data_IF_363110778675
#
_entry.id   IF_363110778675
#
_cell.length_a   1.000
_cell.length_b   1.000
_cell.length_c   1.000
_cell.angle_alpha   90.00
_cell.angle_beta   90.00
_cell.angle_gamma   90.00
#
_symmetry.space_group_name_H-M   'P 1'
#
loop_
_entity.id
_entity.type
_entity.pdbx_description
1 polymer ?
#
# COMPACT_ATOMS: atom_id res chain seq x y z
N UNK A 1 -27.50 17.64 3.97
CA UNK A 1 -27.94 16.53 3.37
C UNK A 1 -26.97 16.29 1.67
N UNK A 2 -26.11 15.39 1.68
CA UNK A 2 -26.10 15.26 0.46
C UNK A 2 -26.90 14.13 -0.59
N UNK A 3 -27.29 15.07 -1.45
CA UNK A 3 -28.19 13.91 -1.99
C UNK A 3 -29.41 14.67 -2.83
N UNK A 4 -29.93 14.49 -3.86
CA UNK A 4 -31.55 15.11 -4.25
C UNK A 4 -32.26 15.29 -2.96
N UNK A 5 -32.53 16.29 -2.47
CA UNK A 5 -33.82 16.10 -1.48
C UNK A 5 -34.86 17.19 -1.63
N UNK A 6 -35.92 16.37 -1.76
CA UNK A 6 -37.18 16.79 -1.66
C UNK A 6 -37.80 17.54 -0.93
N UNK A 7 -37.58 19.06 -0.66
CA UNK A 7 -38.23 19.77 -0.32
C UNK A 7 -39.67 20.06 0.04
N UNK A 8 -40.72 19.27 1.13
CA UNK A 8 -42.08 19.54 1.30
C UNK A 8 -42.21 20.56 2.29
N UNK A 9 -43.91 20.73 2.08
CA UNK A 9 -44.40 21.39 3.21
C UNK A 9 -43.82 21.59 4.58
N UNK A 10 -43.77 19.94 5.19
CA UNK A 10 -43.44 19.74 6.54
C UNK A 10 -41.74 19.73 6.99
N UNK A 11 -41.07 20.37 5.75
CA UNK A 11 -39.62 20.44 5.90
C UNK A 11 -39.32 21.86 6.41
N UNK A 12 -38.95 21.56 7.80
CA UNK A 12 -38.15 23.01 8.38
C UNK A 12 -36.50 23.44 7.59
N UNK A 13 -36.53 24.44 7.24
CA UNK A 13 -35.17 24.94 7.17
C UNK A 13 -34.63 25.64 8.03
N UNK A 14 -33.60 25.10 8.65
CA UNK A 14 -32.53 26.07 9.59
C UNK A 14 -31.68 26.93 8.74
N UNK A 15 -31.55 28.25 8.50
CA UNK A 15 -30.56 29.25 7.77
C UNK A 15 -29.51 29.53 9.02
N UNK A 16 -28.27 28.85 8.97
CA UNK A 16 -27.37 29.36 9.96
C UNK A 16 -26.43 30.88 9.59
N UNK A 17 -26.07 31.19 10.26
CA UNK A 17 -25.52 32.96 9.76
C UNK A 17 -24.07 32.41 9.67
N UNK A 18 -23.37 31.42 9.92
CA UNK A 18 -22.01 30.92 10.06
C UNK A 18 -21.95 29.79 9.20
N UNK A 19 -20.86 30.23 8.00
CA UNK A 19 -20.59 29.03 7.25
C UNK A 19 -20.19 27.55 8.33
N UNK A 20 -20.58 26.20 7.91
CA UNK A 20 -19.97 25.23 8.59
C UNK A 20 -18.54 25.23 8.26
N UNK A 21 -17.89 25.36 8.78
CA UNK A 21 -16.49 24.98 9.02
C UNK A 21 -16.18 23.39 8.37
N UNK A 22 -15.45 23.07 7.24
CA UNK A 22 -15.54 21.64 7.17
C UNK A 22 -15.20 20.61 7.98
N UNK A 23 -14.14 21.35 8.72
CA UNK A 23 -13.18 20.85 10.05
C UNK A 23 -14.45 20.32 11.08
N UNK A 24 -15.74 20.73 11.49
CA UNK A 24 -16.28 20.27 12.18
C UNK A 24 -17.36 18.91 11.71
N UNK A 25 -16.98 18.13 10.94
CA UNK A 25 -17.44 17.10 9.96
C UNK A 25 -16.57 15.77 10.54
N UNK A 26 -16.48 15.72 11.36
CA UNK A 26 -15.74 14.56 11.71
C UNK A 26 -16.44 13.29 11.28
N UNK A 27 -16.91 13.17 10.14
CA UNK A 27 -17.51 12.05 10.06
C UNK A 27 -17.10 11.52 9.07
N UNK A 28 -16.45 10.49 8.87
CA UNK A 28 -15.81 9.67 7.98
C UNK A 28 -16.38 9.61 6.72
N UNK A 29 -16.09 10.59 5.61
CA UNK A 29 -16.37 10.61 4.07
C UNK A 29 -17.10 8.76 3.94
N UNK A 30 -18.16 8.72 4.46
CA UNK A 30 -18.77 7.58 4.03
C UNK A 30 -18.29 5.81 3.27
N UNK A 31 -16.79 6.03 3.35
CA UNK A 31 -16.20 4.84 2.93
C UNK A 31 -16.16 3.56 3.87
N UNK A 32 -16.69 2.43 3.50
CA UNK A 32 -16.74 1.24 3.66
C UNK A 32 -15.56 0.58 3.46
N UNK A 33 -16.13 -1.05 4.21
CA UNK A 33 -14.92 -2.36 3.53
C UNK A 33 -15.68 -2.18 2.62
N UNK A 34 -16.47 -1.91 2.12
CA UNK A 34 -17.01 -2.46 0.03
C UNK A 34 -15.66 -1.85 -0.91
N UNK A 35 -15.69 -0.36 -0.34
CA UNK A 35 -14.55 0.40 -0.95
C UNK A 35 -12.97 0.36 -0.71
N UNK A 36 -13.06 -0.80 -0.36
CA UNK A 36 -11.00 -1.02 0.06
C UNK A 36 -11.31 -2.59 -0.03
N UNK A 37 -10.52 -2.97 -1.51
CA UNK A 37 -10.25 -4.01 -1.96
C UNK A 37 -8.95 -4.17 -2.34
N UNK A 38 -8.43 -6.30 -2.18
CA UNK A 38 -7.54 -6.45 -2.28
C UNK A 38 -6.69 -6.91 -0.83
N UNK A 39 -7.57 -6.99 0.40
CA UNK A 39 -7.08 -6.28 2.05
C UNK A 39 -7.92 -7.84 2.60
N UNK A 40 -8.25 -8.79 2.20
CA UNK A 40 -9.04 -9.65 2.57
C UNK A 40 -8.86 -10.51 3.86
N UNK A 41 -7.59 -11.10 4.17
CA UNK A 41 -6.46 -11.54 5.47
C UNK A 41 -6.26 -10.11 6.34
N UNK A 42 -6.19 -8.91 5.64
CA UNK A 42 -5.81 -8.26 6.64
C UNK A 42 -6.53 -7.46 7.32
N UNK A 43 -7.76 -7.13 6.19
CA UNK A 43 -9.55 -6.90 7.17
C UNK A 43 -9.96 -7.35 8.23
N UNK A 44 -9.94 -9.07 8.01
CA UNK A 44 -9.98 -9.71 8.98
C UNK A 44 -9.04 -9.35 10.43
N UNK A 45 -7.67 -9.53 10.23
CA UNK A 45 -7.14 -8.89 11.46
C UNK A 45 -7.29 -7.33 11.85
N UNK A 46 -7.47 -6.59 11.41
CA UNK A 46 -8.40 -5.12 11.03
C UNK A 46 -9.52 -5.02 12.39
N UNK A 47 -10.41 -6.08 11.70
CA UNK A 47 -11.62 -6.14 12.63
C UNK A 47 -11.86 -7.09 13.58
N UNK A 48 -10.65 -8.05 14.26
CA UNK A 48 -10.06 -8.65 15.57
C UNK A 48 -9.50 -7.49 16.39
N UNK A 49 -8.80 -6.77 15.69
CA UNK A 49 -7.62 -5.68 16.66
C UNK A 49 -8.56 -4.40 17.20
N UNK A 50 -9.73 -3.82 15.81
CA UNK A 50 -9.70 -2.56 16.14
C UNK A 50 -11.46 -2.48 16.94
N UNK A 51 -12.05 -3.63 15.08
CA UNK A 51 -13.81 -3.35 15.61
C UNK A 51 -13.79 -4.33 16.78
N UNK A 52 -13.53 -5.18 17.13
CA UNK A 52 -14.16 -6.11 18.10
C UNK A 52 -13.99 -5.26 19.42
N UNK A 53 -12.72 -4.93 19.61
CA UNK A 53 -12.70 -4.03 20.95
C UNK A 53 -12.78 -3.02 21.31
N UNK A 54 -13.35 -2.06 19.85
CA UNK A 54 -14.51 -1.05 20.09
C UNK A 54 -15.98 -1.22 20.35
N UNK A 55 -16.20 -1.80 19.65
CA UNK A 55 -17.92 -2.28 19.47
C UNK A 55 -18.04 -3.56 20.48
N UNK A 56 -17.41 -4.25 20.94
CA UNK A 56 -17.71 -5.61 22.11
C UNK A 56 -16.78 -5.63 23.20
N UNK A 57 -16.16 -4.66 23.74
CA UNK A 57 -15.11 -4.59 25.03
C UNK A 57 -15.43 -5.56 25.82
N UNK A 58 -16.71 -6.28 26.42
CA UNK A 58 -17.51 -6.63 27.36
C UNK A 58 -16.80 -8.64 27.16
N UNK A 59 -16.31 -8.72 25.56
CA UNK A 59 -15.47 -10.11 25.58
C UNK A 59 -14.05 -10.12 26.14
N UNK A 60 -13.23 -9.35 25.83
CA UNK A 60 -12.25 -8.75 25.69
C UNK A 60 -12.20 -8.64 27.56
N UNK A 61 -13.10 -8.16 28.05
CA UNK A 61 -13.31 -8.63 30.13
C UNK A 61 -13.40 -9.95 30.57
N UNK A 62 -14.54 -10.34 29.62
CA UNK A 62 -14.86 -11.79 29.93
C UNK A 62 -13.75 -12.76 29.94
N UNK A 63 -12.79 -12.75 28.97
CA UNK A 63 -11.84 -13.04 29.11
C UNK A 63 -10.10 -12.67 30.10
N UNK A 64 -10.72 -12.25 30.61
CA UNK A 64 -9.77 -11.30 31.01
C UNK A 64 -8.31 -11.05 30.23
N UNK A 65 -8.39 -10.19 29.18
CA UNK A 65 -7.57 -9.76 28.80
C UNK A 65 -7.61 -8.65 28.30
N UNK A 66 -6.08 -7.73 27.96
CA UNK A 66 -6.69 -6.73 27.90
C UNK A 66 -6.90 -6.08 26.12
N UNK A 67 -7.74 -5.54 25.78
CA UNK A 67 -8.09 -5.02 24.05
C UNK A 67 -6.82 -4.07 23.49
N UNK A 68 -6.38 -4.63 22.43
CA UNK A 68 -5.33 -3.50 21.68
C UNK A 68 -5.39 -2.12 21.76
N UNK A 69 -4.61 -1.11 22.56
CA UNK A 69 -5.08 -0.35 21.90
C UNK A 69 -4.35 0.75 20.97
N UNK A 70 -3.03 -0.04 20.50
CA UNK A 70 -2.37 0.58 19.12
C UNK A 70 -2.45 -0.30 18.25
N UNK A 71 -2.37 -0.22 16.92
CA UNK A 71 -1.99 -0.90 15.50
C UNK A 71 -1.64 0.02 14.88
N UNK A 72 -0.25 -0.99 14.34
CA UNK A 72 0.32 -0.29 13.28
C UNK A 72 0.36 -0.97 12.28
N UNK A 73 0.07 -0.42 10.85
CA UNK A 73 -0.59 -0.59 9.70
C UNK A 73 0.98 0.36 9.21
N UNK A 74 1.52 -1.08 8.25
CA UNK A 74 2.97 -0.80 7.68
C UNK A 74 3.04 -1.80 6.46
N UNK A 75 3.87 -0.69 5.24
CA UNK A 75 3.86 -1.34 4.02
C UNK A 75 3.95 -0.24 2.85
N UNK A 76 4.33 -0.34 1.64
CA UNK A 76 4.92 0.55 1.00
C UNK A 76 3.59 1.91 0.55
N UNK A 77 3.96 2.46 -0.07
CA UNK A 77 3.10 3.79 -0.05
C UNK A 77 1.71 3.73 -0.82
N UNK A 78 0.64 3.62 -0.70
CA UNK A 78 -0.04 3.74 -2.13
C UNK A 78 -0.80 2.36 -1.82
N UNK A 79 -0.99 1.62 -0.48
CA UNK A 79 -1.24 0.56 -0.51
C UNK A 79 -2.54 0.55 0.25
N UNK A 80 -3.19 1.80 0.97
CA UNK A 80 -4.69 2.29 1.05
C UNK A 80 -4.45 1.67 2.60
N UNK A 81 -3.59 2.09 3.17
CA UNK A 81 -3.36 1.96 4.94
C UNK A 81 -4.52 3.06 5.49
N UNK A 82 -4.39 4.34 5.21
CA UNK A 82 -5.36 5.04 5.39
C UNK A 82 -6.87 5.09 4.93
N UNK A 83 -7.56 4.40 3.68
CA UNK A 83 -8.54 4.02 3.66
C UNK A 83 -8.95 3.22 4.64
N UNK A 84 -8.41 2.03 4.83
CA UNK A 84 -8.50 0.97 5.83
C UNK A 84 -8.65 1.68 7.18
N UNK A 85 -8.18 2.43 8.16
CA UNK A 85 -8.39 3.41 9.15
C UNK A 85 -9.74 4.09 9.07
N UNK A 86 -10.26 4.69 7.92
CA UNK A 86 -11.38 5.47 7.82
C UNK A 86 -12.75 4.73 7.69
N UNK A 87 -12.40 3.27 6.86
CA UNK A 87 -13.32 2.50 6.44
C UNK A 87 -14.12 1.79 8.30
N UNK A 88 -12.83 1.51 9.11
CA UNK A 88 -13.14 0.87 10.04
C UNK A 88 -13.51 1.97 10.87
N UNK A 89 -13.40 3.24 10.63
CA UNK A 89 -13.92 4.11 11.76
C UNK A 89 -15.79 4.18 11.37
N UNK A 90 -15.40 4.27 9.95
CA UNK A 90 -17.26 4.43 9.47
C UNK A 90 -18.23 3.34 9.79
N UNK A 91 -17.55 2.03 9.88
CA UNK A 91 -18.17 0.76 9.94
C UNK A 91 -18.42 0.84 11.74
N UNK A 92 -17.64 1.36 12.77
CA UNK A 92 -17.59 1.38 14.12
C UNK A 92 -18.19 2.19 14.17
N UNK A 93 -18.52 3.45 13.32
CA UNK A 93 -19.68 4.54 14.12
C UNK A 93 -18.42 5.53 15.00
N UNK A 94 -17.38 5.36 14.90
CA UNK A 94 -16.34 6.29 15.96
C UNK A 94 -16.15 7.60 15.60
N UNK A 95 -15.71 8.13 16.55
CA UNK A 95 -15.11 9.43 16.05
C UNK A 95 -13.57 9.13 15.29
N UNK A 96 -13.53 10.14 14.31
CA UNK A 96 -12.36 9.83 13.16
C UNK A 96 -11.55 11.06 13.36
N UNK A 97 -10.31 10.87 13.98
CA UNK A 97 -9.28 12.26 14.14
C UNK A 97 -8.07 11.54 13.65
N UNK A 98 -8.14 11.90 12.39
CA UNK A 98 -6.63 12.31 11.38
C UNK A 98 -5.47 12.88 11.47
N UNK A 99 -4.35 12.43 11.96
CA UNK A 99 -2.97 13.23 12.34
C UNK A 99 -2.19 12.89 11.14
N UNK A 100 -1.18 13.88 10.49
CA UNK A 100 -0.10 13.77 9.83
C UNK A 100 0.94 14.19 10.50
N UNK A 101 1.72 13.15 9.98
CA UNK A 101 3.06 13.72 11.28
C UNK A 101 3.93 14.62 11.35
N UNK A 102 4.12 14.88 9.89
CA UNK A 102 4.87 16.26 9.37
C UNK A 102 4.11 17.44 9.84
N UNK A 103 3.11 17.35 9.56
CA UNK A 103 2.34 18.72 10.36
C UNK A 103 2.16 19.25 11.73
N UNK A 104 2.55 18.01 12.64
CA UNK A 104 2.52 18.38 14.01
C UNK A 104 4.18 18.94 14.25
N UNK A 105 5.56 18.37 13.71
CA UNK A 105 6.71 18.68 13.82
C UNK A 105 6.64 20.14 13.20
N UNK A 106 6.14 20.84 12.35
CA UNK A 106 6.31 21.80 11.21
C UNK A 106 5.68 23.18 12.11
N UNK A 107 4.61 23.23 12.96
CA UNK A 107 3.80 23.74 13.63
C UNK A 107 4.57 24.69 15.05
N UNK A 108 5.20 25.18 14.74
CA UNK A 108 5.64 26.24 16.00
C UNK A 108 6.51 25.27 17.05
N UNK A 109 7.57 26.00 17.12
CA UNK A 109 8.95 25.07 18.64
C UNK A 109 8.05 25.71 19.87
N UNK A 110 7.53 24.17 20.66
CA UNK A 110 6.70 24.28 21.76
C UNK A 110 4.89 23.88 21.94
N UNK A 111 4.57 23.92 20.68
CA UNK A 111 3.24 23.89 20.15
C UNK A 111 2.76 22.26 20.24
N UNK A 112 3.82 21.36 19.74
CA UNK A 112 3.69 20.25 19.21
C UNK A 112 3.11 18.92 20.34
N UNK A 113 3.52 19.30 21.17
CA UNK A 113 3.41 18.22 22.88
C UNK A 113 2.02 18.69 23.34
N UNK A 114 1.67 20.18 22.94
CA UNK A 114 0.36 20.53 23.68
C UNK A 114 -1.23 19.94 22.34
N UNK A 115 -0.29 20.42 21.51
CA UNK A 115 -1.28 19.98 20.58
C UNK A 115 -1.74 18.27 20.36
N UNK A 116 -0.71 17.77 20.44
CA UNK A 116 -1.09 15.79 21.00
C UNK A 116 -1.78 15.72 22.16
N UNK A 117 -1.71 16.21 22.97
CA UNK A 117 -2.19 16.20 24.20
C UNK A 117 -3.88 16.26 23.71
N UNK A 118 -4.44 17.64 23.31
CA UNK A 118 -5.66 18.13 22.94
C UNK A 118 -5.92 17.01 22.15
N UNK A 119 -5.47 16.61 21.37
CA UNK A 119 -6.35 14.85 20.44
C UNK A 119 -6.58 14.40 20.95
N UNK A 120 -5.60 14.01 21.91
CA UNK A 120 -5.97 12.29 23.06
C UNK A 120 -6.85 12.98 24.00
N UNK A 121 -7.05 13.97 24.43
CA UNK A 121 -7.99 14.74 25.48
C UNK A 121 -9.42 14.47 24.47
N UNK A 122 -9.20 15.46 23.56
CA UNK A 122 -10.90 15.24 22.52
C UNK A 122 -11.66 13.97 22.30
N UNK A 123 -10.35 13.12 21.39
CA UNK A 123 -10.62 11.44 21.53
C UNK A 123 -11.20 10.93 22.60
N UNK A 124 -10.91 10.77 23.93
CA UNK A 124 -11.36 10.56 25.06
C UNK A 124 -12.78 10.96 25.26
N UNK A 125 -13.23 12.35 25.01
CA UNK A 125 -14.37 13.05 25.37
C UNK A 125 -15.37 12.60 23.89
N UNK A 126 -14.88 12.26 23.28
CA UNK A 126 -15.71 11.75 21.74
C UNK A 126 -16.02 10.06 22.06
N UNK A 127 -14.84 9.35 22.43
CA UNK A 127 -15.11 8.31 22.92
C UNK A 127 -16.96 7.61 22.24
N UNK A 128 -17.29 6.11 21.34
CA UNK A 128 -15.77 5.88 20.77
C UNK A 128 -14.75 6.66 19.75
N UNK A 129 -13.78 6.80 19.89
CA UNK A 129 -12.65 6.82 19.00
C UNK A 129 -11.65 6.24 18.26
N UNK A 130 -11.21 6.84 17.14
CA UNK A 130 -9.87 6.77 16.98
C UNK A 130 -9.02 7.56 16.07
N UNK A 131 -7.59 7.59 16.90
CA UNK A 131 -6.68 8.34 16.41
C UNK A 131 -6.24 7.83 15.29
N UNK A 132 -5.80 8.51 13.98
CA UNK A 132 -5.10 7.70 13.20
C UNK A 132 -4.27 8.77 12.84
N UNK A 133 -2.78 8.20 12.79
CA UNK A 133 -1.37 8.87 12.77
C UNK A 133 -0.90 8.63 11.23
N UNK A 134 -0.82 9.43 10.51
CA UNK A 134 -0.32 8.99 9.09
C UNK A 134 1.46 9.60 9.36
N UNK A 135 2.39 8.70 8.54
CA UNK A 135 3.62 9.25 8.46
C UNK A 135 4.15 9.13 10.09
N UNK A 136 3.98 7.74 10.69
CA UNK A 136 4.10 8.17 12.24
C UNK A 136 5.72 7.93 12.46
N UNK A 137 6.55 7.63 10.94
CA UNK A 137 8.09 7.63 11.58
C UNK A 137 8.48 8.86 11.54
N UNK A 138 8.08 9.98 11.33
CA UNK A 138 8.40 11.47 11.07
C UNK A 138 8.11 11.92 11.98
N UNK A 139 7.01 11.89 13.50
CA UNK A 139 7.21 12.20 14.47
C UNK A 139 7.74 11.38 15.73
N UNK A 140 8.04 10.27 15.54
CA UNK A 140 8.90 9.07 16.00
C UNK A 140 9.71 8.66 15.69
N UNK A 141 10.72 8.85 15.47
CA UNK A 141 12.01 8.42 14.53
C UNK A 141 12.31 7.19 15.53
N UNK A 142 13.98 6.56 15.45
CA UNK A 142 14.99 6.23 15.83
C UNK A 142 15.73 7.00 16.83
N UNK A 143 15.80 7.02 18.06
CA UNK A 143 16.89 7.68 18.88
C UNK A 143 18.31 8.24 18.08
N UNK A 144 18.56 6.89 17.20
CA UNK A 144 19.97 7.07 17.03
C UNK A 144 19.91 8.27 15.76
N UNK A 145 18.36 8.41 15.01
CA UNK A 145 18.23 8.85 14.08
C UNK A 145 17.79 10.54 14.28
N UNK A 146 17.62 11.06 15.64
CA UNK A 146 17.00 12.01 16.03
C UNK A 146 18.37 12.96 16.50
N UNK A 147 18.71 13.94 15.86
CA UNK A 147 19.58 15.15 16.24
C UNK A 147 19.19 16.12 17.03
N UNK A 148 17.68 16.70 16.94
CA UNK A 148 16.89 17.37 17.83
C UNK A 148 16.04 17.15 19.37
N UNK A 149 16.59 18.49 19.70
CA UNK A 149 15.24 18.10 21.36
C UNK A 149 14.19 18.42 21.24
N UNK A 150 13.71 18.72 20.31
CA UNK A 150 11.83 18.86 20.23
C UNK A 150 11.34 17.35 19.94
N UNK A 151 12.13 16.87 18.79
CA UNK A 151 12.07 15.65 18.46
C UNK A 151 11.42 14.24 19.64
N UNK A 152 13.15 14.03 20.58
CA UNK A 152 12.60 13.88 21.57
C UNK A 152 12.19 13.74 22.55
N UNK A 153 11.66 15.26 22.70
CA UNK A 153 10.22 15.39 23.32
C UNK A 153 8.93 15.25 23.29
N UNK A 154 8.78 14.90 21.20
CA UNK A 154 7.74 14.75 20.99
C UNK A 154 7.23 13.15 21.44
N UNK A 155 8.24 12.56 21.28
CA UNK A 155 8.84 10.60 21.24
C UNK A 155 7.89 10.56 21.91
N UNK A 156 8.95 11.17 23.61
CA UNK A 156 8.66 10.95 24.89
C UNK A 156 7.07 11.38 25.56
N UNK A 157 6.77 12.09 24.96
CA UNK A 157 5.05 12.72 25.07
C UNK A 157 3.96 11.72 24.21
N UNK A 158 4.59 11.22 23.33
CA UNK A 158 3.68 10.05 22.47
C UNK A 158 3.29 8.44 23.13
N UNK A 159 5.13 8.54 23.91
CA UNK A 159 4.86 7.21 24.55
C UNK A 159 4.32 7.75 26.10
N UNK A 160 4.50 8.66 26.74
CA UNK A 160 3.18 9.09 27.62
C UNK A 160 2.07 8.82 27.70
N UNK A 161 1.58 9.43 26.79
CA UNK A 161 -0.40 9.37 25.86
C UNK A 161 -0.78 8.20 26.04
N UNK A 162 0.21 7.49 25.35
CA UNK A 162 -0.16 5.96 24.92
C UNK A 162 0.41 5.14 26.06
N UNK A 163 0.91 5.04 27.13
CA UNK A 163 1.03 4.04 28.13
C UNK A 163 -0.24 4.95 29.09
N UNK A 164 -1.11 6.47 28.69
CA UNK A 164 -2.02 6.78 29.94
C UNK A 164 -2.95 6.40 29.25
N UNK A 165 -3.22 5.53 28.50
CA UNK A 165 -4.66 5.25 27.78
C UNK A 165 -4.86 3.98 28.48
N UNK A 166 -4.19 3.57 29.67
CA UNK A 166 -4.47 2.08 31.02
C UNK A 166 -5.55 2.92 31.24
N UNK A 167 -7.00 2.43 31.21
CA UNK A 167 -7.79 3.36 31.76
C UNK A 167 -8.91 3.87 30.84
N UNK A 168 -8.46 4.41 29.80
CA UNK A 168 -9.62 5.37 28.57
C UNK A 168 -10.01 4.00 27.98
N UNK A 169 -11.14 3.50 28.26
CA UNK A 169 -11.67 2.65 27.25
C UNK A 169 -12.41 3.37 26.32
N UNK A 170 -12.21 2.35 25.05
CA UNK A 170 -13.05 2.73 23.57
C UNK A 170 -12.50 3.65 22.78
N UNK A 171 -10.85 4.31 22.89
CA UNK A 171 -10.00 4.91 22.20
C UNK A 171 -9.05 3.76 21.55
N UNK A 172 -8.54 3.75 20.22
CA UNK A 172 -7.95 3.00 19.62
C UNK A 172 -7.26 4.10 18.79
N UNK A 173 -5.63 3.81 18.51
CA UNK A 173 -4.62 4.41 17.94
C UNK A 173 -4.35 3.70 16.97
N UNK A 174 -4.11 4.23 15.66
CA UNK A 174 -3.86 3.60 13.97
C UNK A 174 -2.60 4.44 13.85
N UNK A 175 -1.34 3.65 14.41
CA UNK A 175 -0.06 4.48 13.13
C UNK A 175 0.04 3.85 11.95
N UNK A 176 0.39 4.63 10.94
CA UNK A 176 0.40 4.12 9.70
C UNK A 176 1.82 4.49 9.04
N UNK A 177 2.98 4.11 8.65
CA UNK A 177 4.04 4.25 8.25
C UNK A 177 4.70 3.41 6.80
N UNK A 178 5.01 3.68 6.22
CA UNK A 178 5.86 3.15 4.53
C UNK A 178 7.14 2.68 5.65
N UNK A 179 7.78 2.47 6.40
CA UNK A 179 9.27 3.14 7.11
C UNK A 179 9.43 2.02 8.68
N UNK A 180 8.56 0.91 8.84
CA UNK A 180 8.14 0.11 10.00
C UNK A 180 9.71 0.43 11.15
N UNK A 181 10.62 -0.30 10.06
CA UNK A 181 12.45 -0.18 10.76
C UNK A 181 12.71 1.69 11.17
N UNK A 182 12.98 2.63 10.75
CA UNK A 182 12.38 3.65 11.27
C UNK A 182 11.85 4.41 12.63
N UNK A 183 10.65 3.51 12.84
CA UNK A 183 10.05 4.34 14.14
C UNK A 183 11.18 4.07 15.40
N UNK A 184 10.65 4.00 16.14
CA UNK A 184 11.53 3.82 18.04
C UNK A 184 10.78 2.52 18.15
N UNK A 185 11.96 1.70 18.62
CA UNK A 185 11.49 0.28 18.80
C UNK A 185 10.74 0.40 20.12
N UNK A 186 10.88 1.55 20.79
CA UNK A 186 9.91 1.56 22.61
C UNK A 186 8.00 1.74 21.93
N UNK A 187 8.03 2.27 21.24
CA UNK A 187 6.33 2.29 20.35
C UNK A 187 5.92 0.81 19.89
N UNK A 188 6.60 0.08 20.00
CA UNK A 188 6.46 -1.20 19.41
C UNK A 188 6.29 -2.36 20.62
N UNK A 189 6.31 -1.74 21.77
CA UNK A 189 6.49 -2.86 23.02
C UNK A 189 4.62 -2.85 23.33
N UNK A 190 4.65 -3.85 24.23
CA UNK A 190 3.62 -4.17 24.95
C UNK A 190 2.95 -3.07 25.18
N UNK A 191 1.45 -2.86 24.82
CA UNK A 191 0.53 -1.95 25.66
C UNK A 191 0.75 -0.36 24.85
N UNK A 192 1.04 0.06 23.95
CA UNK A 192 1.32 0.72 23.01
C UNK A 192 1.15 0.09 21.21
N UNK A 193 1.81 0.26 20.44
CA UNK A 193 1.59 -0.60 19.25
C UNK A 193 2.30 -1.95 19.38
N UNK A 194 1.60 -2.87 19.85
CA UNK A 194 1.47 -3.92 20.33
C UNK A 194 1.06 -5.16 19.31
N UNK A 195 0.62 -4.99 17.90
CA UNK A 195 -0.44 -5.42 17.17
C UNK A 195 0.35 -4.46 15.42
N UNK A 196 0.86 -5.19 15.08
CA UNK A 196 1.31 -5.00 13.71
C UNK A 196 0.56 -5.54 12.69
N UNK A 197 0.28 -4.41 11.38
CA UNK A 197 -0.48 -5.52 10.13
C UNK A 197 -0.01 -5.06 9.03
N UNK A 198 0.71 -5.72 8.05
CA UNK A 198 1.59 -5.53 7.30
C UNK A 198 0.22 -5.42 5.98
N UNK A 199 0.13 -4.57 5.35
CA UNK A 199 -0.25 -3.86 4.20
C UNK A 199 0.53 -4.23 3.08
N UNK A 200 0.84 -4.72 1.98
CA UNK A 200 1.58 -5.25 1.10
C UNK A 200 1.17 -4.72 -0.30
N UNK A 201 1.86 -5.17 -0.90
CA UNK A 201 1.24 -5.03 -2.83
C UNK A 201 0.15 -6.35 -2.98
N UNK A 202 -0.69 -5.48 -3.60
CA UNK A 202 -1.99 -6.67 -3.88
C UNK A 202 -1.41 -7.69 -4.77
N UNK A 203 -1.70 -9.23 -4.34
CA UNK A 203 -1.73 -10.51 -5.55
C UNK A 203 -2.51 -9.64 -6.83
N UNK A 204 -2.74 -10.67 -7.40
CA UNK A 204 -3.50 -10.85 -8.76
C UNK A 204 -4.77 -10.83 -8.62
N UNK A 205 -5.86 -11.64 -7.23
CA UNK A 205 -7.02 -11.36 -6.88
C UNK A 205 -6.71 -10.14 -6.17
N UNK A 206 -6.67 -9.43 -5.34
CA UNK A 206 -6.42 -8.57 -4.71
C UNK A 206 -6.41 -7.01 -5.49
N UNK A 207 -5.39 -7.03 -6.63
CA UNK A 207 -5.65 -6.23 -7.80
C UNK A 207 -7.08 -6.12 -9.25
N UNK A 208 -7.58 -7.47 -8.54
CA UNK A 208 -9.12 -7.70 -9.25
C UNK A 208 -10.05 -6.58 -8.78
N UNK A 209 -10.15 -7.07 -7.17
CA UNK A 209 -10.91 -6.44 -6.63
C UNK A 209 -10.40 -4.52 -6.44
N UNK A 210 -9.63 -4.56 -6.23
CA UNK A 210 -9.21 -3.15 -6.49
C UNK A 210 -9.60 -2.56 -7.73
N UNK A 211 -9.53 -2.85 -8.64
CA UNK A 211 -10.04 -2.82 -10.32
C UNK A 211 -11.67 -2.92 -10.19
N UNK A 212 -12.08 -3.71 -9.65
CA UNK A 212 -13.57 -3.50 -9.24
C UNK A 212 -14.28 -2.45 -8.79
N UNK A 213 -13.58 -2.03 -7.25
CA UNK A 213 -13.95 -0.94 -6.69
C UNK A 213 -14.29 0.36 -7.77
N UNK A 214 -12.41 0.67 -8.39
CA UNK A 214 -12.63 2.07 -9.14
C UNK A 214 -13.37 2.12 -9.99
N UNK A 215 -13.89 1.12 -10.89
CA UNK A 215 -14.73 0.89 -12.06
C UNK A 215 -15.73 0.82 -11.98
N UNK A 216 -16.31 0.74 -10.51
CA UNK A 216 -17.77 0.45 -10.29
C UNK A 216 -18.47 1.07 -10.75
N UNK A 217 -18.47 2.64 -11.27
CA UNK A 217 -19.54 3.71 -11.57
C UNK A 217 -18.96 3.80 -12.81
N UNK A 218 -18.15 3.55 -13.27
CA UNK A 218 -17.76 3.89 -14.98
C UNK A 218 -18.30 3.16 -16.02
N UNK A 219 -18.37 3.67 -17.16
CA UNK A 219 -19.27 3.21 -18.25
C UNK A 219 -18.04 2.61 -19.09
N UNK A 220 -18.03 1.08 -18.64
CA UNK A 220 -16.81 0.39 -18.89
C UNK A 220 -17.79 0.01 -20.90
N UNK A 221 -17.16 -0.27 -21.92
CA UNK A 221 -17.81 -1.08 -22.65
C UNK A 221 -17.23 -2.45 -22.99
N UNK A 222 -18.24 -2.82 -23.27
CA UNK A 222 -17.76 -4.93 -23.69
C UNK A 222 -16.72 -5.35 -23.93
N UNK A 223 -15.97 -4.32 -24.39
CA UNK A 223 -14.70 -5.21 -24.71
C UNK A 223 -13.64 -4.98 -23.79
N UNK A 224 -13.62 -5.15 -22.58
CA UNK A 224 -13.02 -4.62 -21.65
C UNK A 224 -12.26 -6.09 -21.04
N UNK A 225 -11.34 -6.08 -21.39
CA UNK A 225 -10.42 -7.61 -20.60
C UNK A 225 -9.94 -7.24 -19.33
N UNK A 226 -10.93 -7.69 -18.28
CA UNK A 226 -9.85 -7.31 -16.45
C UNK A 226 -8.59 -8.32 -16.54
N UNK A 227 -8.64 -9.26 -17.33
CA UNK A 227 -7.77 -10.43 -17.14
C UNK A 227 -6.23 -9.97 -17.99
N UNK A 228 -6.15 -9.18 -18.85
CA UNK A 228 -5.24 -8.54 -19.50
C UNK A 228 -5.09 -7.32 -19.12
N UNK A 229 -5.64 -6.47 -17.66
CA UNK A 229 -5.13 -5.26 -17.10
C UNK A 229 -4.67 -6.14 -16.11
N UNK A 230 -5.01 -6.98 -15.31
CA UNK A 230 -4.04 -7.96 -14.46
C UNK A 230 -3.24 -8.21 -14.76
N UNK A 231 -2.57 -8.95 -15.95
CA UNK A 231 -1.76 -9.44 -16.06
C UNK A 231 -0.41 -8.48 -16.90
N UNK A 232 -0.41 -7.20 -16.82
CA UNK A 232 -0.27 -6.33 -17.18
C UNK A 232 -0.04 -5.05 -16.63
N UNK A 233 -0.44 -5.09 -15.01
CA UNK A 233 -0.47 -4.31 -13.78
C UNK A 233 0.07 -5.28 -12.66
N UNK A 234 1.54 -5.78 -13.05
CA UNK A 234 2.48 -6.52 -12.14
C UNK A 234 3.19 -5.35 -11.55
N UNK A 235 3.28 -5.17 -9.64
CA UNK A 235 3.28 -4.07 -9.35
C UNK A 235 2.93 -3.18 -8.58
N UNK A 236 1.90 -3.06 -9.51
CA UNK A 236 0.55 -1.70 -9.36
C UNK A 236 0.58 -2.03 -7.64
N UNK A 237 0.38 -1.14 -6.90
CA UNK A 237 -0.86 -0.67 -5.59
C UNK A 237 -1.64 0.21 -6.11
N UNK A 238 -2.62 0.02 -5.01
CA UNK A 238 -4.27 0.86 -5.03
C UNK A 238 -4.25 1.82 -5.50
N UNK A 239 -3.11 2.77 -5.31
CA UNK A 239 -2.70 4.22 -5.75
C UNK A 239 -2.46 4.07 -7.08
N UNK A 240 -1.74 3.09 -7.64
CA UNK A 240 -1.58 2.84 -9.25
C UNK A 240 -2.59 2.59 -9.77
N UNK A 241 -3.12 1.41 -9.50
CA UNK A 241 -4.67 1.17 -10.23
C UNK A 241 -5.50 1.91 -10.31
N UNK A 242 -5.70 2.95 -9.31
CA UNK A 242 -6.97 4.50 -8.83
C UNK A 242 -6.06 5.03 -10.27
N UNK A 243 -4.83 5.44 -10.51
CA UNK A 243 -4.52 6.31 -11.23
C UNK A 243 -4.54 5.84 -13.05
N UNK A 244 -4.42 4.45 -13.08
CA UNK A 244 -4.81 3.77 -14.83
C UNK A 244 -6.08 4.24 -14.45
N UNK A 245 -7.23 3.30 -13.64
CA UNK A 245 -8.14 3.92 -14.22
C UNK A 245 -8.58 5.54 -14.81
N UNK A 246 -7.91 6.18 -13.95
CA UNK A 246 -8.22 7.55 -13.69
C UNK A 246 -7.95 8.09 -15.25
N UNK A 247 -6.35 7.09 -15.81
CA UNK A 247 -5.80 7.98 -17.29
C UNK A 247 -6.68 7.24 -18.22
N UNK A 248 -7.00 6.24 -18.19
CA UNK A 248 -8.04 5.63 -19.20
C UNK A 248 -8.73 6.25 -19.41
N UNK A 249 -9.77 7.08 -18.35
CA UNK A 249 -11.05 7.85 -17.88
C UNK A 249 -10.89 8.84 -19.02
N UNK A 250 -9.42 9.70 -18.61
CA UNK A 250 -9.15 10.70 -19.07
C UNK A 250 -8.59 10.85 -21.24
N UNK A 251 -8.07 9.30 -21.11
CA UNK A 251 -7.95 8.90 -22.53
C UNK A 251 -9.57 8.49 -23.46
N UNK A 252 -10.23 8.32 -22.84
CA UNK A 252 -11.66 8.05 -23.21
C UNK A 252 -12.41 9.42 -23.46
N UNK A 253 -12.30 10.33 -22.56
CA UNK A 253 -12.53 11.92 -22.49
C UNK A 253 -11.99 12.59 -23.31
N UNK A 254 -10.48 12.31 -23.90
CA UNK A 254 -10.03 13.36 -25.02
C UNK A 254 -10.45 12.58 -26.44
N UNK A 255 -10.63 11.00 -26.51
CA UNK A 255 -11.98 10.84 -27.74
C UNK A 255 -12.94 11.68 -28.51
N UNK A 256 -13.43 12.16 -27.18
CA UNK A 256 -14.91 12.41 -27.27
C UNK A 256 -15.03 14.28 -27.37
N UNK A 257 -14.01 14.61 -26.69
CA UNK A 257 -13.56 15.93 -27.01
C UNK A 257 -13.79 16.73 -28.29
N UNK A 258 -14.14 16.26 -29.69
CA UNK A 258 -14.40 16.85 -30.92
C UNK A 258 -15.34 16.69 -31.28
N UNK A 259 -16.04 16.14 -30.07
CA UNK A 259 -17.80 16.09 -30.82
C UNK A 259 -18.30 16.67 -29.61
N UNK A 260 -17.85 17.92 -28.70
CA UNK A 260 -18.11 18.19 -27.36
C UNK A 260 -18.06 20.18 -27.91
N UNK A 261 -19.00 20.74 -27.81
CA UNK A 261 -18.80 21.84 -28.49
C UNK A 261 -18.62 22.35 -26.59
N UNK A 262 -17.38 22.99 -26.34
CA UNK A 262 -17.01 23.52 -25.36
C UNK A 262 -17.28 25.40 -25.18
N UNK A 263 -18.23 25.68 -25.92
CA UNK A 263 -18.36 27.26 -25.65
C UNK A 263 -20.31 27.13 -25.54
N UNK A 264 -20.87 25.65 -25.61
CA UNK A 264 -21.96 25.67 -25.25
C UNK A 264 -22.00 25.06 -23.39
N UNK A 265 -23.17 25.59 -23.26
CA UNK A 265 -23.38 25.87 -20.98
C UNK A 265 -23.92 23.95 -20.38
N UNK A 266 -24.02 23.48 -21.94
CA UNK A 266 -24.54 22.11 -21.23
C UNK A 266 -24.30 20.84 -22.56
N UNK A 267 -23.85 19.92 -22.13
CA UNK A 267 -22.82 18.95 -22.89
C UNK A 267 -24.74 17.87 -23.66
N UNK A 268 -24.66 17.79 -24.62
CA UNK A 268 -25.90 16.88 -25.35
C UNK A 268 -25.84 15.73 -24.24
N UNK A 269 -27.24 15.14 -24.02
CA UNK A 269 -27.79 13.94 -23.37
C UNK A 269 -27.10 12.55 -24.17
N UNK A 270 -27.38 12.89 -25.56
CA UNK A 270 -26.91 12.04 -26.56
C UNK A 270 -25.48 11.37 -26.43
N UNK A 271 -24.37 12.73 -26.10
CA UNK A 271 -22.96 12.19 -26.29
C UNK A 271 -22.87 11.72 -25.05
N UNK A 272 -23.18 12.28 -23.84
CA UNK A 272 -22.85 12.04 -22.13
C UNK A 272 -23.36 10.15 -22.29
N UNK A 273 -24.48 9.76 -22.62
CA UNK A 273 -25.41 8.00 -23.04
C UNK A 273 -24.07 7.39 -24.03
N UNK A 274 -22.93 8.16 -24.86
CA UNK A 274 -22.58 7.27 -25.89
C UNK A 274 -21.19 6.83 -24.92
N UNK A 275 -20.79 7.64 -24.08
CA UNK A 275 -19.44 7.78 -23.58
C UNK A 275 -19.09 6.65 -22.76
N UNK A 276 -18.45 5.62 -23.13
CA UNK A 276 -17.05 4.22 -23.15
C UNK A 276 -16.42 4.66 -22.98
N UNK A 277 -15.25 3.68 -21.90
CA UNK A 277 -13.95 3.48 -21.89
C UNK A 277 -13.78 2.18 -22.42
N UNK A 278 -12.80 2.27 -23.44
CA UNK A 278 -12.34 0.99 -23.98
C UNK A 278 -11.21 0.05 -23.73
N UNK A 279 -11.39 -0.81 -23.97
CA UNK A 279 -9.95 -1.55 -23.79
C UNK A 279 -8.64 -0.56 -24.11
N UNK A 280 -8.65 -0.19 -25.25
CA UNK A 280 -7.67 0.85 -25.83
C UNK A 280 -7.41 1.41 -25.19
N UNK A 281 -8.28 2.49 -24.53
CA UNK A 281 -7.82 3.17 -23.34
C UNK A 281 -6.70 2.89 -22.38
N UNK A 282 -7.13 1.73 -22.04
CA UNK A 282 -6.61 1.27 -20.50
C UNK A 282 -5.30 0.89 -21.22
N UNK A 283 -5.21 0.36 -22.44
CA UNK A 283 -3.76 -0.29 -23.04
C UNK A 283 -2.93 0.69 -23.25
N UNK A 284 -3.49 1.83 -23.58
CA UNK A 284 -2.64 3.71 -23.71
C UNK A 284 -2.40 3.98 -22.26
N UNK A 285 -3.00 3.54 -21.47
CA UNK A 285 -2.72 4.49 -20.02
C UNK A 285 -2.04 3.64 -19.14
N UNK A 286 -1.17 2.19 -19.41
CA UNK A 286 -0.73 1.47 -18.55
C UNK A 286 0.76 2.18 -19.59
N UNK A 287 0.81 2.63 -20.40
CA UNK A 287 2.20 3.03 -20.99
C UNK A 287 2.43 4.20 -20.61
N UNK A 288 1.88 5.06 -19.32
CA UNK A 288 1.39 6.60 -19.01
C UNK A 288 1.86 6.70 -17.26
N UNK A 289 1.63 4.96 -16.98
CA UNK A 289 1.14 5.15 -15.59
C UNK A 289 2.58 3.90 -14.81
N UNK A 290 3.02 4.56 -14.31
CA UNK A 290 4.42 3.32 -13.19
C UNK A 290 4.04 2.92 -12.60
N UNK A 291 4.39 1.85 -12.04
CA UNK A 291 4.57 0.96 -10.76
C UNK A 291 5.08 1.63 -9.35
N UNK A 292 4.18 2.07 -8.37
CA UNK A 292 4.91 2.90 -7.68
C UNK A 292 6.08 1.99 -6.60
N UNK A 293 5.58 0.79 -6.69
CA UNK A 293 6.42 -0.26 -5.54
C UNK A 293 7.80 -0.27 -5.85
N UNK A 294 7.60 -0.26 -7.41
CA UNK A 294 9.09 -0.44 -8.02
C UNK A 294 9.86 1.13 -8.18
N UNK A 295 9.20 2.16 -8.04
CA UNK A 295 10.23 3.74 -8.67
C UNK A 295 11.32 3.31 -7.44
N UNK A 296 11.36 2.85 -6.13
CA UNK A 296 12.96 2.82 -5.48
C UNK A 296 14.05 1.72 -5.77
N UNK A 297 13.14 0.91 -6.58
CA UNK A 297 14.94 -0.07 -6.95
C UNK A 297 14.38 -0.53 -8.92
N UNK A 298 15.59 -0.67 -9.10
CA UNK A 298 15.74 -0.54 -10.81
C UNK A 298 15.00 -2.28 -10.79
N UNK A 299 13.80 -2.35 -10.80
CA UNK A 299 13.20 -3.55 -11.03
C UNK A 299 12.60 -3.41 -12.75
N UNK A 300 13.50 -4.18 -13.18
CA UNK A 300 13.47 -4.31 -14.62
C UNK A 300 12.60 -5.33 -14.56
N UNK A 301 11.25 -5.23 -15.55
CA UNK A 301 10.28 -6.02 -16.37
C UNK A 301 10.95 -6.71 -17.59
N UNK A 302 11.78 -7.96 -17.29
CA UNK A 302 12.90 -8.20 -19.21
C UNK A 302 11.56 -8.55 -20.36
N UNK A 303 11.51 -7.60 -21.77
CA UNK A 303 11.04 -8.36 -22.69
C UNK A 303 11.58 -8.94 -23.00
N UNK A 304 12.41 -10.02 -22.80
CA UNK A 304 13.51 -11.12 -23.32
C UNK A 304 12.61 -12.33 -23.52
N UNK A 305 12.44 -13.11 -24.39
CA UNK A 305 11.85 -13.97 -24.45
C UNK A 305 12.66 -15.36 -25.07
N UNK A 306 12.43 -16.34 -24.73
CA UNK A 306 13.41 -17.77 -24.99
C UNK A 306 14.03 -17.60 -26.31
N UNK A 307 13.12 -17.53 -27.31
CA UNK A 307 13.94 -17.39 -28.96
C UNK A 307 15.09 -16.35 -29.09
N UNK A 308 14.73 -15.38 -28.54
CA UNK A 308 16.08 -14.34 -28.14
C UNK A 308 17.25 -14.67 -27.58
N UNK A 309 17.33 -15.94 -27.19
CA UNK A 309 18.54 -16.84 -26.27
C UNK A 309 19.02 -17.90 -27.60
N UNK A 310 19.87 -17.45 -28.02
CA UNK A 310 20.53 -18.87 -29.23
C UNK A 310 20.97 -20.01 -28.33
N UNK A 311 20.85 -21.35 -28.59
CA UNK A 311 21.69 -22.72 -28.30
C UNK A 311 21.02 -22.71 -26.61
N UNK A 312 21.90 -22.95 -26.02
CA UNK A 312 22.11 -23.56 -24.49
C UNK A 312 20.68 -24.43 -24.15
N UNK A 313 20.48 -25.14 -24.87
CA UNK A 313 18.77 -25.56 -24.86
C UNK A 313 18.98 -26.47 -23.89
N UNK A 314 20.08 -27.27 -22.90
CA UNK A 314 20.00 -28.11 -21.41
C UNK A 314 19.79 -26.91 -20.25
N UNK A 315 20.52 -25.85 -20.46
CA UNK A 315 20.38 -24.85 -19.79
C UNK A 315 19.27 -24.55 -19.92
N UNK A 316 18.57 -23.74 -20.56
CA UNK A 316 17.19 -23.55 -20.77
C UNK A 316 16.43 -24.62 -19.86
N UNK A 317 16.26 -25.65 -20.45
CA UNK A 317 15.56 -27.11 -19.85
C UNK A 317 15.55 -27.14 -18.49
N UNK A 318 16.90 -26.70 -17.55
CA UNK A 318 17.28 -26.95 -16.16
C UNK A 318 16.66 -25.83 -15.58
N UNK A 319 16.47 -24.59 -16.35
CA UNK A 319 16.37 -23.42 -15.61
C UNK A 319 14.89 -23.43 -15.39
N UNK A 320 13.94 -23.51 -16.69
CA UNK A 320 12.51 -23.90 -16.66
C UNK A 320 12.23 -25.05 -15.60
N UNK A 321 12.53 -26.19 -15.53
CA UNK A 321 12.10 -26.82 -14.52
C UNK A 321 12.65 -26.51 -12.72
N UNK A 322 13.60 -25.45 -12.74
CA UNK A 322 13.98 -25.30 -11.17
C UNK A 322 13.72 -23.73 -11.18
N UNK A 323 13.41 -22.80 -11.89
CA UNK A 323 12.73 -21.70 -12.10
C UNK A 323 11.02 -21.09 -12.29
N UNK A 324 11.11 -21.58 -13.12
CA UNK A 324 9.59 -20.87 -13.74
C UNK A 324 8.50 -22.09 -13.46
N UNK A 325 9.00 -23.40 -13.42
CA UNK A 325 7.79 -24.37 -13.02
C UNK A 325 7.70 -24.03 -11.90
N UNK A 326 7.70 -23.91 -10.38
CA UNK A 326 7.69 -23.47 -8.98
C UNK A 326 7.21 -22.58 -8.82
N UNK A 327 7.30 -21.32 -9.98
CA UNK A 327 6.88 -20.00 -10.03
C UNK A 327 5.31 -19.79 -10.74
N UNK A 328 5.32 -20.36 -11.74
CA UNK A 328 4.19 -20.74 -12.48
C UNK A 328 3.24 -22.03 -12.34
N UNK A 329 3.48 -22.62 -11.75
CA UNK A 329 2.80 -24.10 -11.53
C UNK A 329 3.22 -24.63 -9.50
N UNK A 330 2.93 -24.24 -8.50
CA UNK A 330 3.21 -24.07 -7.29
C UNK A 330 2.47 -25.04 -6.92
N UNK A 331 1.40 -25.59 -7.26
CA UNK A 331 0.24 -26.66 -6.81
C UNK A 331 0.76 -27.94 -6.90
N UNK A 332 1.77 -28.07 -8.52
CA UNK A 332 2.38 -29.67 -8.52
C UNK A 332 3.77 -29.88 -7.97
N UNK A 333 4.79 -28.48 -7.24
CA UNK A 333 5.38 -29.13 -5.97
C UNK A 333 5.11 -29.13 -5.07
N UNK A 334 3.79 -28.64 -4.76
CA UNK A 334 3.43 -28.92 -3.22
C UNK A 334 2.12 -29.89 -3.73
N UNK A 335 2.18 -30.56 -4.23
CA UNK A 335 1.00 -32.37 -4.37
C UNK A 335 2.36 -33.02 -4.28
N UNK A 336 3.44 -33.42 -4.85
CA UNK A 336 4.43 -34.17 -5.31
C UNK A 336 5.11 -34.02 -3.60
N UNK A 337 5.49 -32.69 -2.88
CA UNK A 337 5.88 -32.52 -2.03
C UNK A 337 7.53 -32.23 -1.68
N UNK A 338 7.76 -31.34 -3.16
CA UNK A 338 9.58 -31.09 -3.69
C UNK A 338 9.18 -29.80 -3.52
N UNK A 339 10.61 -29.66 -2.44
CA UNK A 339 10.88 -28.20 -2.43
C UNK A 339 11.58 -27.48 -3.50
N UNK A 340 11.36 -26.47 -4.08
CA UNK A 340 12.37 -25.84 -5.10
C UNK A 340 13.71 -25.42 -4.37
N UNK A 341 14.71 -25.52 -5.63
CA UNK A 341 16.09 -24.52 -5.17
C UNK A 341 15.86 -23.05 -4.95
N UNK A 342 15.94 -22.56 -3.97
CA UNK A 342 15.48 -20.88 -3.51
C UNK A 342 17.16 -20.25 -4.18
N UNK A 343 18.13 -20.99 -4.67
CA UNK A 343 19.20 -20.34 -5.11
C UNK A 343 20.00 -21.14 -6.29
N UNK A 344 19.94 -20.47 -7.44
CA UNK A 344 21.03 -21.23 -8.75
C UNK A 344 21.94 -20.24 -8.76
N UNK A 345 22.85 -20.55 -8.96
CA UNK A 345 24.54 -20.49 -9.53
C UNK A 345 25.14 -20.78 -11.10
N UNK A 346 24.30 -19.63 -11.85
CA UNK A 346 25.12 -19.41 -13.20
C UNK A 346 26.84 -19.16 -13.22
N UNK A 347 27.65 -20.12 -13.78
CA UNK A 347 28.85 -20.01 -13.89
C UNK A 347 29.87 -20.22 -15.21
N UNK A 348 30.33 -19.18 -15.82
CA UNK A 348 30.96 -19.19 -17.29
C UNK A 348 31.41 -18.23 -17.74
N UNK A 349 32.21 -18.59 -18.79
CA UNK A 349 33.45 -17.12 -19.34
C UNK A 349 31.84 -15.83 -19.39
N UNK A 350 32.89 -14.92 -19.15
CA UNK A 350 32.51 -13.43 -19.63
C UNK A 350 31.69 -13.45 -20.91
N UNK A 351 30.87 -13.08 -21.37
CA UNK A 351 30.15 -13.01 -22.44
C UNK A 351 29.00 -14.35 -22.72
N UNK A 352 29.24 -15.29 -22.17
CA UNK A 352 27.97 -16.29 -22.52
C UNK A 352 26.56 -16.02 -22.18
N UNK A 353 25.99 -14.64 -21.75
CA UNK A 353 24.70 -14.65 -22.02
C UNK A 353 23.82 -14.99 -20.77
N UNK A 354 24.62 -15.09 -19.30
CA UNK A 354 24.44 -15.53 -18.31
C UNK A 354 23.25 -14.41 -17.69
N UNK A 355 23.35 -13.08 -17.92
CA UNK A 355 22.50 -12.39 -17.35
C UNK A 355 20.94 -12.24 -18.40
N UNK A 356 21.54 -12.14 -19.58
CA UNK A 356 20.63 -12.90 -21.27
C UNK A 356 19.91 -14.03 -20.47
N UNK A 357 20.36 -14.97 -19.67
CA UNK A 357 19.57 -15.41 -19.44
C UNK A 357 18.83 -15.42 -18.08
N UNK A 358 19.07 -15.29 -17.20
CA UNK A 358 18.14 -14.43 -16.07
C UNK A 358 17.04 -14.15 -15.91
N UNK A 359 17.21 -12.73 -17.40
CA UNK A 359 15.90 -11.81 -17.73
C UNK A 359 15.11 -12.65 -18.56
N UNK A 360 15.86 -13.45 -19.33
CA UNK A 360 14.29 -14.31 -20.14
C UNK A 360 13.31 -15.19 -19.16
N UNK A 361 14.19 -15.41 -18.54
CA UNK A 361 13.87 -16.58 -17.26
C UNK A 361 12.40 -16.17 -16.44
N UNK A 362 12.77 -14.65 -16.30
CA UNK A 362 12.20 -13.62 -15.40
C UNK A 362 11.03 -13.17 -16.28
N UNK A 363 11.13 -13.12 -17.40
CA UNK A 363 10.15 -12.86 -18.55
C UNK A 363 9.20 -14.23 -18.48
N UNK A 364 9.41 -15.15 -18.79
CA UNK A 364 8.48 -16.22 -18.69
C UNK A 364 7.99 -16.42 -17.58
N UNK A 365 8.72 -16.65 -16.90
CA UNK A 365 7.91 -17.03 -15.14
C UNK A 365 7.02 -15.66 -14.72
N UNK A 366 6.94 -14.83 -15.12
CA UNK A 366 6.18 -13.35 -15.02
C UNK A 366 6.31 -12.69 -14.14
N UNK A 367 7.86 -12.79 -13.64
CA UNK A 367 8.46 -12.53 -12.01
C UNK A 367 9.09 -11.14 -12.08
N UNK A 368 8.98 -10.41 -11.01
CA UNK A 368 9.89 -9.30 -10.95
C UNK A 368 11.43 -9.35 -10.83
N UNK A 369 12.07 -8.94 -12.05
CA UNK A 369 13.80 -8.80 -12.24
C UNK A 369 14.31 -7.26 -11.38
N UNK A 370 15.15 -7.99 -9.99
CA UNK A 370 16.03 -7.23 -9.68
C UNK A 370 17.55 -7.55 -9.80
N UNK A 371 17.70 -7.06 -10.87
CA UNK A 371 18.94 -7.08 -10.81
C UNK A 371 20.37 -6.24 -9.70
N UNK A 372 22.05 -6.44 -9.59
CA UNK A 372 22.21 -5.80 -9.05
C UNK A 372 23.54 -6.33 -8.92
N UNK A 373 24.43 -5.45 -8.98
CA UNK A 373 25.82 -5.44 -9.73
C UNK A 373 26.88 -5.61 -8.17
N UNK A 374 27.13 -6.65 -7.92
CA UNK A 374 28.55 -6.74 -6.84
C UNK A 374 29.08 -5.47 -6.63
N UNK A 375 30.28 -4.76 -7.26
CA UNK A 375 30.80 -3.75 -7.00
C UNK A 375 29.99 -2.54 -6.83
N UNK A 376 28.90 -2.40 -6.99
CA UNK A 376 27.54 -1.39 -6.62
C UNK A 376 27.15 -1.55 -5.28
N UNK A 377 26.92 -2.68 -4.79
CA UNK A 377 26.54 -2.99 -3.44
C UNK A 377 27.86 -2.19 -2.54
N UNK A 378 29.33 -2.79 -2.96
CA UNK A 378 29.85 -2.54 -1.95
C UNK A 378 30.43 -0.87 -1.96
N UNK A 379 30.02 -0.30 -3.27
CA UNK A 379 30.42 0.98 -2.81
C UNK A 379 29.12 2.23 -2.58
N UNK A 380 28.43 1.48 -2.74
CA UNK A 380 26.92 2.44 -2.12
C UNK A 380 26.84 2.62 -0.90
N UNK A 381 27.13 1.22 -0.08
CA UNK A 381 26.77 0.54 1.17
C UNK A 381 27.77 0.63 2.03
N UNK A 382 29.27 1.10 1.83
CA UNK A 382 30.54 1.13 2.37
C UNK A 382 29.96 1.37 4.45
N UNK A 383 30.07 0.59 4.99
CA UNK A 383 29.88 0.44 6.25
C UNK A 383 28.57 -0.16 6.60
N UNK A 384 27.90 -0.22 5.74
CA UNK A 384 26.03 -0.50 5.60
C UNK A 384 25.61 -1.84 5.09
N UNK A 385 26.78 -2.66 4.49
CA UNK A 385 26.31 -3.79 3.63
C UNK A 385 25.76 -4.54 4.10
N UNK A 386 24.98 -5.02 5.11
CA UNK A 386 24.21 -6.37 5.44
C UNK A 386 22.70 -5.53 5.45
N UNK A 387 22.28 -4.13 5.91
CA UNK A 387 21.17 -3.52 6.06
C UNK A 387 20.72 -3.44 4.56
N UNK A 388 21.56 -3.34 3.42
CA UNK A 388 21.33 -3.48 1.84
C UNK A 388 20.42 -4.13 1.41
N UNK A 389 21.44 -5.67 1.95
CA UNK A 389 21.39 -7.16 1.52
C UNK A 389 19.87 -6.99 1.78
N UNK A 390 19.83 -6.89 3.41
CA UNK A 390 17.96 -7.68 3.86
C UNK A 390 16.95 -6.26 3.33
N UNK A 391 17.45 -4.77 2.91
CA UNK A 391 16.55 -4.42 2.35
C UNK A 391 16.17 -4.83 0.90
N UNK A 392 17.20 -5.36 -0.04
CA UNK A 392 16.98 -6.21 -1.03
C UNK A 392 15.96 -6.93 -1.33
N UNK A 393 16.19 -7.92 -0.30
CA UNK A 393 15.70 -9.37 0.20
C UNK A 393 14.09 -9.48 0.58
N UNK A 394 13.90 -8.10 1.19
CA UNK A 394 12.82 -7.50 2.00
C UNK A 394 11.71 -7.12 0.37
N UNK A 395 12.30 -6.10 -0.03
CA UNK A 395 11.97 -5.41 -1.32
C UNK A 395 11.49 -6.92 -2.35
N UNK A 396 12.30 -7.58 -2.64
CA UNK A 396 12.02 -8.85 -3.58
C UNK A 396 10.93 -9.83 -2.76
N UNK A 397 10.47 -9.67 -1.65
CA UNK A 397 9.43 -10.64 -0.90
C UNK A 397 7.99 -9.59 -1.31
N UNK A 398 8.15 -8.07 -0.99
CA UNK A 398 6.94 -7.49 -1.40
C UNK A 398 6.71 -7.30 -3.32
N UNK A 399 7.34 -7.08 -3.86
CA UNK A 399 7.00 -7.88 -4.84
C UNK A 399 7.45 -9.10 -5.80
N UNK A 400 6.67 -10.16 -4.78
CA UNK A 400 6.52 -11.57 -5.07
C UNK A 400 5.52 -11.72 -6.18
N UNK A 401 5.78 -12.62 -6.68
CA UNK A 401 6.92 -13.32 -7.47
C UNK A 401 8.22 -12.74 -7.81
N UNK A 402 9.68 -12.78 -7.31
CA UNK A 402 10.31 -12.30 -7.82
C UNK A 402 11.92 -12.77 -8.19
N UNK A 403 12.73 -12.58 -9.03
CA UNK A 403 14.18 -13.13 -8.93
C UNK A 403 15.10 -11.94 -8.93
N UNK A 404 15.86 -12.27 -7.37
CA UNK A 404 17.09 -11.38 -7.40
C UNK A 404 18.35 -12.05 -8.28
N UNK A 405 18.53 -11.29 -9.04
CA UNK A 405 20.00 -11.55 -10.16
C UNK A 405 21.32 -10.98 -9.47
N UNK A 406 22.00 -11.44 -8.85
CA UNK A 406 23.33 -11.18 -8.24
C UNK A 406 24.52 -10.65 -9.45
N UNK A 407 24.70 -10.27 -10.19
CA UNK A 407 25.81 -9.88 -10.79
C UNK A 407 27.41 -9.85 -10.23
N UNK A 408 28.55 -10.29 -10.97
CA UNK A 408 29.64 -10.60 -10.74
C UNK A 408 29.56 -10.75 -8.62
N UNK A 409 29.03 -11.98 -8.57
CA UNK A 409 28.89 -12.53 -7.38
C UNK A 409 30.00 -12.80 -6.33
N UNK A 410 31.40 -13.00 -7.34
CA UNK A 410 32.47 -13.54 -6.50
C UNK A 410 33.01 -11.95 -5.88
N UNK A 411 32.56 -10.56 -6.36
CA UNK A 411 32.81 -9.55 -5.48
C UNK A 411 31.99 -9.69 -4.01
N UNK A 412 31.03 -9.79 -4.04
CA UNK A 412 30.25 -9.82 -2.94
C UNK A 412 30.39 -10.87 -2.18
N UNK A 413 30.85 -12.19 -2.91
CA UNK A 413 31.29 -13.50 -1.67
C UNK A 413 32.30 -13.98 -1.98
N UNK A 414 33.38 -13.07 -1.83
CA UNK A 414 34.94 -13.59 -2.14
C UNK A 414 35.31 -14.75 -0.90
N UNK A 415 36.32 -15.58 -1.14
CA UNK A 415 36.38 -16.63 -0.23
C UNK A 415 37.49 -16.25 0.65
N UNK A 416 37.49 -16.27 2.05
CA UNK A 416 37.97 -15.67 2.96
C UNK A 416 39.39 -16.35 3.05
#
# INVERSE_FOLDING_TARGET
PKGIVKVTSDTDIVIKDEAIDDEDVGQSEGITYEDVGGIGQQLQKVREMIELPLKHPELFRRLGIDPPKGVLLHGPPGTGKTMIAKAVATEVNAHFKAINGPEIISKYYGESEKQLREIFDEASEKSPAIIFIDEIDSICPKREDVSGEVERRVVAQMLTLLDGMQGRDNVVVIGATNRRDALDPALRRGGRFDREIEIGVPDREGRKEIMEVHTRQMPIADDFEVNWVLDNTYGFVGADLAALVREAAMKALRRYLPEIDLEEETIPPEVLEKMEVRMNDFKDAIKDVEPSALREIYVEVPEIAWDEVGGLDEVKDRLKESVEWPLTKPEVFEHFNIKPPRGIVLFGAPGTGKTLLAKAIANEAQANFISIKGPEMISKWVGESERGIREIFKKAKQSSPSIIFLDEFESIASMR
#
